data_IF_477390482537
#
_entry.id   IF_477390482537
#
_cell.length_a   1.000
_cell.length_b   1.000
_cell.length_c   1.000
_cell.angle_alpha   90.00
_cell.angle_beta   90.00
_cell.angle_gamma   90.00
#
_symmetry.space_group_name_H-M   'P 1'
#
loop_
_entity.id
_entity.type
_entity.pdbx_description
1 polymer ?
#
# COMPACT_ATOMS: atom_id res chain seq x y z
N UNK A 1 64.47 -1.43 -67.25
CA UNK A 1 64.48 0.31 -66.58
C UNK A 1 63.53 0.54 -65.43
N UNK A 2 63.77 -0.04 -64.17
CA UNK A 2 62.76 -0.08 -63.20
C UNK A 2 62.29 1.42 -62.87
N UNK A 3 60.96 1.05 -62.34
CA UNK A 3 60.47 2.44 -61.81
C UNK A 3 59.71 2.18 -60.60
N UNK A 4 60.10 2.10 -59.76
CA UNK A 4 58.79 2.05 -58.34
C UNK A 4 58.60 3.09 -57.72
N UNK A 5 57.16 3.38 -57.94
CA UNK A 5 56.23 4.60 -57.43
C UNK A 5 55.86 3.86 -55.42
N UNK A 6 56.05 5.01 -55.00
CA UNK A 6 56.13 4.66 -53.04
C UNK A 6 54.50 5.19 -52.97
N UNK A 7 54.03 3.88 -51.97
CA UNK A 7 53.20 3.87 -51.55
C UNK A 7 53.00 5.14 -49.99
N UNK A 8 52.44 6.03 -50.05
CA UNK A 8 51.52 6.80 -48.81
C UNK A 8 50.63 5.95 -48.13
N UNK A 9 50.75 5.54 -47.09
CA UNK A 9 50.08 5.13 -46.08
C UNK A 9 49.71 6.47 -45.27
N UNK A 10 48.46 7.05 -45.48
CA UNK A 10 47.90 8.08 -44.78
C UNK A 10 47.04 7.47 -43.55
N UNK A 11 48.07 7.12 -42.20
CA UNK A 11 47.35 6.50 -41.01
C UNK A 11 46.29 8.14 -40.17
N UNK A 12 45.15 7.71 -40.52
CA UNK A 12 43.46 8.51 -39.54
C UNK A 12 43.46 8.31 -38.57
N UNK A 13 44.44 8.70 -37.48
CA UNK A 13 44.21 8.79 -35.92
C UNK A 13 42.76 9.42 -36.49
N UNK A 14 41.20 8.35 -36.13
CA UNK A 14 39.93 8.78 -35.14
C UNK A 14 40.17 8.96 -33.87
N UNK A 15 40.32 10.01 -33.15
CA UNK A 15 39.80 10.14 -31.83
C UNK A 15 37.86 10.22 -31.86
N UNK A 16 37.74 8.85 -31.10
CA UNK A 16 36.72 9.26 -31.03
C UNK A 16 36.54 9.62 -29.14
N UNK A 17 36.13 10.98 -29.53
CA UNK A 17 35.60 11.52 -28.09
C UNK A 17 34.81 10.75 -27.85
N UNK A 18 34.73 10.01 -27.02
CA UNK A 18 33.27 9.27 -26.19
C UNK A 18 33.19 10.63 -25.41
N UNK A 19 32.12 11.15 -25.35
CA UNK A 19 31.55 12.27 -24.75
C UNK A 19 30.89 10.95 -23.80
N UNK A 20 31.18 10.69 -22.46
CA UNK A 20 30.46 10.13 -21.18
C UNK A 20 29.04 10.81 -21.64
N UNK A 21 27.54 9.83 -21.29
CA UNK A 21 26.24 10.32 -21.33
C UNK A 21 26.75 10.65 -19.93
N UNK A 22 26.49 11.62 -19.71
CA UNK A 22 26.06 12.08 -18.21
C UNK A 22 24.43 10.92 -18.17
N UNK A 23 24.77 10.15 -17.23
CA UNK A 23 23.67 9.09 -16.99
C UNK A 23 22.25 10.12 -16.51
N UNK A 24 21.83 10.54 -17.47
CA UNK A 24 20.62 11.51 -17.07
C UNK A 24 19.89 11.21 -15.16
N UNK A 25 19.78 11.78 -14.77
CA UNK A 25 19.32 11.34 -12.98
C UNK A 25 18.18 10.75 -13.27
N UNK A 26 18.42 8.90 -12.53
CA UNK A 26 17.58 8.69 -12.54
C UNK A 26 16.89 8.44 -12.02
N UNK A 27 14.88 9.48 -12.52
CA UNK A 27 13.64 10.15 -11.86
C UNK A 27 13.49 8.64 -11.11
N UNK A 28 14.03 8.60 -9.99
CA UNK A 28 13.31 7.71 -9.17
C UNK A 28 11.90 8.12 -8.55
N UNK A 29 11.12 6.99 -8.49
CA UNK A 29 9.79 7.47 -8.57
C UNK A 29 9.21 8.43 -6.76
N UNK A 30 10.20 7.83 -6.18
CA UNK A 30 10.27 8.00 -4.53
C UNK A 30 10.05 9.07 -4.11
N UNK A 31 10.71 10.28 -4.46
CA UNK A 31 10.21 12.00 -4.04
C UNK A 31 9.07 12.32 -4.98
N UNK A 32 8.05 12.02 -3.66
CA UNK A 32 6.79 13.40 -3.87
C UNK A 32 6.96 14.49 -4.14
N UNK A 33 8.21 14.83 -3.68
CA UNK A 33 8.59 16.57 -4.14
C UNK A 33 8.45 16.95 -4.92
N UNK A 34 8.79 16.14 -5.95
CA UNK A 34 8.89 16.06 -7.49
C UNK A 34 7.97 16.38 -8.28
N UNK A 35 6.60 15.25 -7.70
CA UNK A 35 5.61 14.89 -8.08
C UNK A 35 4.79 16.39 -8.43
N UNK A 36 3.89 16.38 -9.31
CA UNK A 36 3.24 17.38 -9.60
C UNK A 36 1.35 17.65 -9.19
N UNK A 37 0.84 18.40 -8.83
CA UNK A 37 -0.69 18.41 -8.66
C UNK A 37 -1.48 18.36 -9.68
N UNK A 38 -2.45 17.18 -9.73
CA UNK A 38 -3.27 17.32 -10.63
C UNK A 38 -4.62 17.51 -10.21
N UNK A 39 -5.75 17.87 -11.09
CA UNK A 39 -6.94 17.30 -10.61
C UNK A 39 -7.79 16.74 -11.53
N UNK A 40 -7.87 15.36 -10.62
CA UNK A 40 -8.24 14.08 -11.71
C UNK A 40 -9.66 14.29 -12.25
N UNK A 41 -10.19 13.65 -13.42
CA UNK A 41 -11.11 13.80 -13.49
C UNK A 41 -12.64 13.24 -13.25
N UNK A 42 -13.73 13.77 -13.83
CA UNK A 42 -14.89 12.97 -13.06
C UNK A 42 -14.97 11.63 -13.58
N UNK A 43 -14.95 10.09 -12.36
CA UNK A 43 -15.03 9.36 -13.02
C UNK A 43 -15.74 8.73 -13.64
N UNK A 44 -16.74 9.29 -13.81
CA UNK A 44 -18.56 9.38 -14.80
C UNK A 44 -18.29 10.28 -16.04
N UNK A 45 -17.31 10.76 -16.38
CA UNK A 45 -17.28 11.29 -17.81
C UNK A 45 -16.35 11.25 -18.64
N UNK A 46 -15.11 10.35 -18.77
CA UNK A 46 -13.83 10.31 -19.21
C UNK A 46 -13.09 8.89 -19.50
N UNK A 47 -13.87 8.03 -20.30
CA UNK A 47 -13.68 6.92 -20.94
C UNK A 47 -11.75 6.81 -21.29
N UNK A 48 -11.17 8.12 -21.64
CA UNK A 48 -9.73 8.23 -21.26
C UNK A 48 -9.11 7.94 -20.28
N UNK A 49 -9.99 8.18 -18.76
CA UNK A 49 -9.59 7.45 -17.52
C UNK A 49 -9.27 6.06 -17.45
N UNK A 50 -10.31 5.57 -17.64
CA UNK A 50 -10.48 4.07 -17.84
C UNK A 50 -9.65 3.12 -18.64
N UNK A 51 -9.15 3.49 -20.07
CA UNK A 51 -8.35 3.06 -21.38
C UNK A 51 -7.05 3.09 -21.35
N UNK A 52 -6.50 4.26 -20.36
CA UNK A 52 -5.04 4.85 -20.20
C UNK A 52 -4.48 3.53 -20.09
N UNK A 53 -2.93 3.11 -20.43
CA UNK A 53 -2.34 1.77 -20.15
C UNK A 53 -1.54 2.31 -18.32
N UNK A 54 -1.74 3.84 -18.02
CA UNK A 54 -1.09 4.19 -16.89
C UNK A 54 -2.24 3.62 -15.63
N UNK A 55 -3.64 3.51 -16.38
CA UNK A 55 -4.43 3.46 -15.60
C UNK A 55 -4.83 2.78 -14.45
N UNK A 56 -3.95 1.68 -14.38
CA UNK A 56 -3.68 0.31 -13.67
C UNK A 56 -2.88 0.61 -12.78
N UNK A 57 -1.78 1.51 -12.92
CA UNK A 57 -0.47 1.76 -12.23
C UNK A 57 -1.19 2.57 -10.80
N UNK A 58 -0.81 1.06 -9.41
CA UNK A 58 -1.00 1.80 -8.30
C UNK A 58 0.37 2.57 -7.74
N UNK A 59 0.03 3.30 -6.72
CA UNK A 59 1.09 3.87 -6.00
C UNK A 59 0.67 3.42 -4.77
N UNK A 60 1.84 2.90 -3.96
CA UNK A 60 1.76 2.86 -2.58
C UNK A 60 2.66 4.26 -1.74
N UNK A 61 2.14 4.20 -0.57
CA UNK A 61 3.18 5.32 0.27
C UNK A 61 4.05 4.54 1.19
N UNK A 62 5.06 4.96 1.42
CA UNK A 62 6.08 4.14 2.31
C UNK A 62 6.86 5.24 3.15
N UNK A 63 7.49 4.68 4.32
CA UNK A 63 8.46 5.48 4.90
C UNK A 63 10.12 5.07 4.33
N UNK A 64 10.54 6.00 4.19
CA UNK A 64 11.91 5.94 3.57
C UNK A 64 12.61 5.57 4.55
N UNK A 65 14.22 4.59 4.77
CA UNK A 65 15.12 4.74 5.78
C UNK A 65 15.49 6.24 6.74
N UNK A 66 15.66 7.12 5.87
CA UNK A 66 15.80 8.23 6.42
C UNK A 66 14.44 9.13 7.25
N UNK A 67 13.48 8.28 7.28
CA UNK A 67 11.81 8.66 7.82
C UNK A 67 11.13 9.22 6.52
N UNK A 68 11.62 10.17 5.79
CA UNK A 68 10.73 10.67 4.93
C UNK A 68 9.23 9.68 4.20
N UNK A 69 8.59 10.52 3.61
CA UNK A 69 7.41 9.83 2.81
C UNK A 69 8.00 9.61 1.50
N UNK A 70 8.13 8.00 1.24
CA UNK A 70 8.56 8.08 -0.33
C UNK A 70 7.25 7.10 -1.04
N UNK A 71 7.29 6.61 -2.84
CA UNK A 71 6.64 6.49 -3.06
C UNK A 71 7.29 4.90 -4.10
N UNK A 72 6.12 3.73 -3.75
CA UNK A 72 6.88 2.79 -5.22
C UNK A 72 5.44 2.19 -5.73
N UNK A 73 5.81 2.33 -6.92
CA UNK A 73 4.65 1.85 -7.88
C UNK A 73 5.13 -0.05 -7.31
N UNK A 74 3.47 -0.27 -7.87
CA UNK A 74 2.67 -1.32 -7.65
C UNK A 74 1.50 -2.32 -8.53
N UNK A 75 1.70 -3.30 -8.76
CA UNK A 75 0.68 -3.79 -9.23
C UNK A 75 -0.58 -4.26 -8.43
N UNK A 76 -1.03 -4.15 -9.35
CA UNK A 76 -2.46 -3.96 -8.82
C UNK A 76 -2.89 -5.62 -7.69
N UNK A 77 -3.26 -5.80 -6.03
CA UNK A 77 -3.58 -6.70 -5.41
C UNK A 77 -2.31 -7.01 -5.18
N UNK A 78 -1.12 -6.73 -5.37
CA UNK A 78 0.39 -6.70 -4.29
C UNK A 78 0.26 -6.03 -3.26
N UNK A 79 0.73 -7.41 -2.10
CA UNK A 79 0.55 -7.35 -0.74
C UNK A 79 1.64 -5.95 -0.72
N UNK A 80 1.93 -5.18 0.87
CA UNK A 80 2.68 -3.87 0.78
C UNK A 80 4.01 -4.77 1.05
N UNK A 81 4.91 -4.01 0.28
CA UNK A 81 6.70 -4.34 0.89
C UNK A 81 6.47 -4.38 2.92
N UNK A 82 5.75 -4.80 3.35
CA UNK A 82 5.80 -5.16 4.76
C UNK A 82 7.07 -6.35 4.85
N UNK A 83 7.82 -6.62 6.14
CA UNK A 83 8.35 -7.77 6.61
C UNK A 83 7.43 -8.78 6.13
N UNK A 84 7.98 -9.74 5.99
CA UNK A 84 7.22 -10.99 5.40
C UNK A 84 7.86 -12.08 6.26
N UNK A 85 7.13 -12.98 6.82
CA UNK A 85 7.85 -13.95 7.54
C UNK A 85 8.90 -15.06 6.36
N UNK A 86 10.01 -15.25 6.76
CA UNK A 86 11.16 -16.43 6.24
C UNK A 86 10.53 -17.55 6.32
N UNK A 87 8.73 -17.90 6.21
CA UNK A 87 8.21 -19.16 5.79
C UNK A 87 6.85 -18.49 4.64
N UNK A 88 6.01 -19.50 4.16
CA UNK A 88 5.16 -19.01 3.72
C UNK A 88 4.05 -19.94 4.64
N UNK A 89 2.93 -18.85 4.84
CA UNK A 89 2.06 -19.23 6.19
C UNK A 89 0.67 -20.17 5.33
N UNK A 90 0.57 -21.09 6.00
CA UNK A 90 -0.69 -21.70 5.49
C UNK A 90 -1.66 -21.82 6.45
N UNK A 91 -2.77 -21.83 6.09
CA UNK A 91 -4.23 -21.98 6.88
C UNK A 91 -4.91 -22.66 6.35
N UNK A 92 -5.86 -23.96 7.53
CA UNK A 92 -6.92 -24.58 6.76
C UNK A 92 -8.32 -24.04 7.49
N UNK A 93 -9.34 -23.82 6.73
CA UNK A 93 -10.68 -23.83 7.41
C UNK A 93 -11.46 -24.67 7.29
N UNK A 94 -11.57 -25.38 8.29
CA UNK A 94 -12.79 -26.39 8.28
C UNK A 94 -14.18 -25.79 8.27
N UNK A 95 -15.22 -25.91 7.16
CA UNK A 95 -16.43 -25.06 7.37
C UNK A 95 -17.28 -26.03 7.74
N UNK A 96 -18.17 -26.23 8.73
CA UNK A 96 -18.64 -27.66 9.14
C UNK A 96 -19.74 -27.93 7.37
N UNK A 97 -19.86 -28.94 6.89
CA UNK A 97 -21.03 -29.11 5.76
C UNK A 97 -20.07 -28.65 4.53
N UNK A 98 -18.90 -28.29 4.62
CA UNK A 98 -18.67 -27.86 3.17
C UNK A 98 -17.64 -29.93 2.44
N UNK A 99 -17.98 -29.45 1.47
CA UNK A 99 -16.77 -31.05 1.25
C UNK A 99 -15.61 -30.78 0.87
N UNK A 100 -14.73 -29.28 1.12
CA UNK A 100 -13.91 -29.21 0.48
C UNK A 100 -12.98 -28.14 2.04
N UNK A 101 -11.93 -28.37 2.54
CA UNK A 101 -11.27 -27.38 3.44
C UNK A 101 -10.85 -26.40 3.11
N UNK A 102 -11.28 -25.12 3.26
CA UNK A 102 -10.36 -24.21 2.67
C UNK A 102 -8.91 -23.64 2.83
N UNK A 103 -8.02 -24.14 1.67
CA UNK A 103 -6.24 -24.03 1.97
C UNK A 103 -6.41 -22.45 2.03
N UNK A 104 -6.32 -21.26 2.80
CA UNK A 104 -5.00 -20.63 2.74
C UNK A 104 -3.55 -20.36 3.04
N UNK A 105 -3.12 -19.77 1.59
CA UNK A 105 -1.83 -19.97 1.00
C UNK A 105 -1.28 -18.78 0.72
N UNK A 106 -0.07 -18.11 1.88
CA UNK A 106 0.66 -16.70 1.56
C UNK A 106 -0.87 -16.18 2.13
N UNK A 107 0.04 -14.83 3.40
CA UNK A 107 -1.09 -14.01 3.61
C UNK A 107 -1.03 -12.31 2.79
N UNK A 108 -2.30 -11.88 2.88
CA UNK A 108 -2.17 -10.29 2.33
C UNK A 108 -1.70 -9.75 3.20
N UNK A 109 -1.63 -9.31 4.63
CA UNK A 109 -1.07 -8.55 5.24
C UNK A 109 -0.27 -9.40 6.23
N UNK A 110 0.34 -8.90 7.04
CA UNK A 110 1.78 -9.17 7.80
C UNK A 110 2.09 -7.90 9.07
N UNK A 111 1.76 -8.74 10.55
CA UNK A 111 2.32 -7.97 11.82
C UNK A 111 3.79 -8.44 12.11
N UNK A 112 4.85 -8.41 12.57
CA UNK A 112 5.44 -9.10 13.59
C UNK A 112 5.28 -8.83 14.68
N UNK A 113 5.25 -9.72 15.38
CA UNK A 113 5.09 -9.36 17.21
C UNK A 113 6.60 -9.90 17.77
N UNK A 114 6.30 -9.85 19.09
CA UNK A 114 7.66 -9.70 19.67
C UNK A 114 8.36 -11.34 19.65
N UNK A 115 6.81 -12.52 19.60
CA UNK A 115 7.22 -13.99 19.33
C UNK A 115 6.79 -14.44 18.56
N UNK A 116 6.54 -13.62 17.20
CA UNK A 116 6.15 -14.25 15.70
C UNK A 116 5.31 -13.42 15.46
N UNK A 117 4.30 -13.61 14.76
CA UNK A 117 3.65 -12.81 13.29
C UNK A 117 2.70 -13.04 13.42
N UNK A 118 1.50 -11.64 13.51
CA UNK A 118 0.25 -11.89 13.03
C UNK A 118 -0.04 -11.63 11.20
N UNK A 119 -1.15 -13.01 11.06
CA UNK A 119 -1.11 -13.02 9.50
C UNK A 119 -2.42 -12.96 8.96
N UNK A 120 -2.97 -12.47 8.19
CA UNK A 120 -4.27 -12.02 7.55
C UNK A 120 -4.18 -12.90 6.01
N UNK A 121 -5.42 -13.50 6.20
CA UNK A 121 -5.80 -13.96 5.13
C UNK A 121 -7.13 -13.38 4.75
N UNK A 122 -7.15 -13.01 3.34
CA UNK A 122 -8.68 -12.23 3.04
C UNK A 122 -9.26 -12.38 1.54
N UNK A 123 -9.62 -13.35 1.47
CA UNK A 123 -10.24 -14.18 0.11
C UNK A 123 -11.17 -13.29 -0.37
N UNK A 124 -12.09 -12.28 0.26
CA UNK A 124 -13.33 -11.02 0.24
C UNK A 124 -14.56 -12.50 0.37
N UNK A 125 -15.48 -12.62 -0.25
CA UNK A 125 -16.26 -13.87 -0.42
C UNK A 125 -16.13 -14.96 -0.33
N UNK A 126 -15.06 -15.32 -0.50
CA UNK A 126 -14.55 -16.79 -0.07
C UNK A 126 -13.91 -16.62 1.22
N UNK A 127 -14.16 -16.22 2.11
CA UNK A 127 -14.07 -16.54 3.29
C UNK A 127 -12.48 -15.72 4.04
N UNK A 128 -12.31 -15.24 5.05
CA UNK A 128 -10.89 -14.70 5.53
C UNK A 128 -10.68 -15.26 7.12
N UNK A 129 -9.43 -15.30 7.56
CA UNK A 129 -9.24 -15.38 8.80
C UNK A 129 -7.89 -14.45 9.55
N UNK A 130 -7.43 -14.52 10.54
CA UNK A 130 -6.28 -13.78 11.53
C UNK A 130 -5.86 -15.05 11.55
N UNK A 131 -4.91 -15.62 11.81
CA UNK A 131 -3.81 -16.01 12.24
C UNK A 131 -2.57 -15.77 13.44
N UNK A 132 -2.19 -16.27 14.10
CA UNK A 132 -0.74 -15.87 14.93
C UNK A 132 -0.05 -17.11 13.83
N UNK A 133 1.64 -16.94 14.19
CA UNK A 133 2.41 -17.88 13.81
C UNK A 133 3.23 -17.58 14.61
N UNK A 134 4.31 -18.34 15.05
CA UNK A 134 5.80 -18.22 15.90
C UNK A 134 6.77 -17.76 14.68
N UNK A 135 8.00 -17.42 15.48
CA UNK A 135 8.86 -17.13 14.59
C UNK A 135 9.55 -17.70 13.60
N UNK A 136 9.53 -19.09 13.63
CA UNK A 136 9.24 -19.99 12.71
C UNK A 136 8.43 -20.81 11.52
N UNK A 137 7.08 -20.36 12.15
CA UNK A 137 6.21 -20.54 11.07
C UNK A 137 5.68 -22.39 11.75
N UNK A 138 6.47 -22.70 12.31
CA UNK A 138 5.94 -24.29 13.09
C UNK A 138 4.79 -24.70 13.87
N UNK A 139 4.93 -23.44 14.34
CA UNK A 139 3.35 -23.28 15.47
C UNK A 139 2.18 -22.06 15.37
N UNK A 140 1.04 -22.72 15.01
CA UNK A 140 0.12 -21.62 14.89
C UNK A 140 -0.81 -21.85 15.68
N UNK A 141 -2.04 -20.62 15.77
CA UNK A 141 -3.67 -20.81 15.86
C UNK A 141 -4.51 -20.04 15.25
N UNK A 142 -5.26 -20.12 15.03
CA UNK A 142 -6.78 -18.70 14.55
C UNK A 142 -6.59 -18.24 15.85
N UNK A 143 -7.11 -16.82 15.46
CA UNK A 143 -7.10 -15.69 16.53
C UNK A 143 -8.25 -15.21 16.01
N UNK A 144 -8.84 -15.33 15.10
CA UNK A 144 -10.45 -15.09 14.40
C UNK A 144 -11.03 -14.97 12.54
N UNK A 145 -12.06 -14.44 12.59
CA UNK A 145 -12.89 -14.88 11.44
C UNK A 145 -12.84 -13.40 10.25
N UNK A 146 -12.28 -12.52 11.32
CA UNK A 146 -12.20 -11.14 10.57
C UNK A 146 -10.92 -11.06 9.75
N UNK A 147 -12.09 -9.99 8.32
CA UNK A 147 -11.45 -9.41 6.93
C UNK A 147 -10.43 -8.46 6.75
N UNK A 148 -9.32 -8.67 7.75
CA UNK A 148 -8.71 -7.93 7.41
C UNK A 148 -7.57 -7.45 6.49
N UNK A 149 -7.46 -5.90 6.43
CA UNK A 149 -7.05 -5.45 5.16
C UNK A 149 -5.81 -4.46 5.40
N UNK A 150 -5.51 -4.27 6.46
CA UNK A 150 -4.62 -3.88 7.02
C UNK A 150 -4.39 -3.62 8.27
N UNK A 151 -3.20 -4.16 9.08
CA UNK A 151 -2.64 -3.66 10.60
C UNK A 151 -2.05 -2.34 10.97
N UNK A 152 -2.49 -1.70 12.01
CA UNK A 152 -2.14 -0.10 12.10
C UNK A 152 -1.61 -0.83 13.91
N UNK A 153 -0.33 -0.10 13.97
CA UNK A 153 0.09 -0.38 15.47
C UNK A 153 0.26 1.08 16.03
N UNK A 154 0.36 1.24 17.18
CA UNK A 154 0.87 2.47 17.67
C UNK A 154 1.03 2.16 19.78
N UNK A 155 1.71 3.65 20.21
CA UNK A 155 1.46 3.16 21.49
C UNK A 155 0.37 2.79 22.19
N UNK A 156 -1.05 2.50 21.53
CA UNK A 156 -1.97 1.69 22.49
C UNK A 156 -1.94 0.43 22.24
N UNK A 157 -1.14 0.03 21.11
CA UNK A 157 -1.12 -1.08 20.93
C UNK A 157 -1.33 -1.84 19.23
N UNK A 158 -1.90 -2.79 19.23
CA UNK A 158 -2.19 -3.29 17.68
C UNK A 158 -3.81 -2.99 17.35
N UNK A 159 -3.35 -2.61 16.45
CA UNK A 159 -4.89 -2.65 15.70
C UNK A 159 -5.01 -3.10 13.64
N UNK A 160 -6.22 -3.29 13.58
CA UNK A 160 -6.22 -3.86 12.17
C UNK A 160 -7.41 -3.32 11.69
N UNK A 161 -8.09 -2.69 10.53
CA UNK A 161 -8.96 -2.35 10.15
C UNK A 161 -9.65 -3.37 8.98
N UNK A 162 -10.92 -3.72 9.35
CA UNK A 162 -10.69 -5.24 8.01
C UNK A 162 -12.47 -4.79 7.45
N UNK A 163 -12.60 -5.47 6.61
CA UNK A 163 -14.14 -5.65 5.76
C UNK A 163 -14.22 -5.89 4.39
N UNK A 164 -15.06 -5.74 4.04
CA UNK A 164 -15.92 -6.10 2.31
C UNK A 164 -16.45 -4.88 1.56
N UNK A 165 -15.90 -4.69 0.38
CA UNK A 165 -16.94 -3.90 -0.66
C UNK A 165 -17.08 -4.93 -1.67
N UNK A 166 -17.63 -5.57 -1.87
CA UNK A 166 -18.53 -6.23 -3.34
C UNK A 166 -20.11 -6.11 -3.22
N UNK A 167 -20.32 -5.92 -4.80
CA UNK A 167 -21.28 -6.17 -5.08
C UNK A 167 -22.14 -4.80 -4.33
N UNK A 168 -23.46 -5.35 -3.54
CA UNK A 168 -24.20 -4.67 -2.46
C UNK A 168 -23.59 -4.43 -0.82
N UNK A 169 -22.32 -4.96 -0.78
CA UNK A 169 -21.96 -5.01 0.00
C UNK A 169 -20.80 -3.89 0.51
N UNK A 170 -20.92 -2.99 1.38
CA UNK A 170 -19.52 -1.91 1.72
C UNK A 170 -19.96 -1.96 3.53
N UNK A 171 -19.07 -2.93 4.04
CA UNK A 171 -18.55 -2.82 5.73
C UNK A 171 -17.47 -3.18 5.79
N UNK A 172 -17.46 -2.65 7.24
CA UNK A 172 -16.12 -2.90 7.78
C UNK A 172 -16.20 -2.24 9.31
N UNK A 173 -15.04 -2.65 9.92
CA UNK A 173 -14.76 -1.74 11.47
C UNK A 173 -13.27 -2.15 11.72
N UNK A 174 -12.89 -1.34 12.80
CA UNK A 174 -11.44 -1.61 13.29
C UNK A 174 -11.80 -2.46 14.37
N UNK A 175 -10.46 -3.57 14.50
CA UNK A 175 -10.63 -4.31 15.37
C UNK A 175 -8.98 -4.37 16.23
N UNK A 176 -9.28 -4.05 18.01
CA UNK A 176 -8.30 -4.47 18.39
C UNK A 176 -7.90 -6.12 18.43
N UNK A 177 -6.29 -5.94 18.30
CA UNK A 177 -5.68 -7.34 18.56
C UNK A 177 -4.80 -7.13 19.98
N UNK A 178 -5.33 -7.89 20.58
CA UNK A 178 -4.10 -7.90 21.90
C UNK A 178 -4.14 -9.18 22.83
N UNK A 179 -3.28 -9.47 23.96
CA UNK A 179 -3.01 -10.29 24.23
C UNK A 179 -3.21 -10.04 26.14
N UNK A 180 -3.85 -10.90 27.08
CA UNK A 180 -3.72 -10.40 28.26
C UNK A 180 -1.99 -10.53 29.08
N UNK A 181 -1.17 -11.04 28.58
CA UNK A 181 0.27 -10.85 28.59
C UNK A 181 1.15 -12.27 27.36
N UNK A 182 2.59 -12.00 27.76
CA UNK A 182 3.40 -13.12 26.69
C UNK A 182 3.18 -13.68 27.06
N UNK A 183 2.19 -15.04 27.37
CA UNK A 183 2.07 -16.43 27.39
C UNK A 183 0.94 -16.74 26.91
N UNK A 184 -0.22 -15.50 26.87
CA UNK A 184 -1.41 -15.93 26.50
C UNK A 184 -1.81 -15.61 24.92
N UNK A 185 -2.56 -16.64 24.23
CA UNK A 185 -3.23 -16.38 23.45
C UNK A 185 -3.79 -14.80 22.78
N UNK A 186 -3.30 -14.59 21.39
CA UNK A 186 -3.53 -13.52 20.90
C UNK A 186 -5.36 -13.17 20.45
N UNK A 187 -5.84 -12.53 20.78
CA UNK A 187 -7.54 -12.07 20.53
C UNK A 187 -7.73 -11.30 19.91
N UNK A 188 -9.00 -11.29 19.23
CA UNK A 188 -9.59 -9.77 18.34
C UNK A 188 -10.72 -9.75 18.84
N UNK A 189 -10.95 -8.34 18.89
CA UNK A 189 -12.46 -7.57 19.19
C UNK A 189 -12.95 -6.77 18.80
N UNK A 190 -14.15 -6.21 18.11
CA UNK A 190 -14.59 -5.38 17.44
C UNK A 190 -14.25 -4.00 18.48
N UNK A 191 -13.47 -2.68 17.84
CA UNK A 191 -12.78 -1.90 18.95
C UNK A 191 -14.42 -0.68 18.12
N UNK A 192 -14.46 -0.52 17.01
CA UNK A 192 -15.52 0.26 16.22
C UNK A 192 -15.77 0.15 14.87
N UNK A 193 -17.17 0.04 14.70
CA UNK A 193 -18.01 -0.02 13.33
C UNK A 193 -17.62 0.85 12.46
N UNK A 194 -17.50 0.81 11.39
CA UNK A 194 -17.05 1.83 10.11
C UNK A 194 -18.44 1.80 9.25
N UNK A 195 -18.56 3.05 8.74
CA UNK A 195 -19.90 3.02 7.79
C UNK A 195 -19.74 2.53 6.42
N UNK A 196 -18.13 2.00 6.17
CA UNK A 196 -18.15 1.42 4.77
C UNK A 196 -17.05 0.74 5.00
N UNK A 197 -16.52 -0.11 3.83
CA UNK A 197 -15.09 -0.82 3.74
C UNK A 197 -14.11 -0.16 3.99
N UNK A 198 -12.92 -0.05 4.54
CA UNK A 198 -11.63 0.59 4.73
C UNK A 198 -11.03 -0.37 3.54
N UNK A 199 -10.03 0.76 3.65
CA UNK A 199 -9.29 0.27 2.29
C UNK A 199 -7.45 0.69 3.16
N UNK A 200 -7.33 1.52 3.61
CA UNK A 200 -5.83 1.57 4.42
C UNK A 200 -5.87 2.19 5.55
N UNK A 201 -4.92 2.30 6.82
CA UNK A 201 -5.34 3.27 7.97
C UNK A 201 -3.46 3.52 8.03
N UNK A 202 -3.48 4.96 8.72
CA UNK A 202 -2.21 5.54 9.45
C UNK A 202 -3.07 5.57 10.98
N UNK A 203 -1.71 5.63 12.09
CA UNK A 203 -1.79 6.13 13.25
C UNK A 203 -0.42 7.10 13.83
N UNK A 204 -1.13 8.21 14.04
CA UNK A 204 -0.57 8.96 15.01
C UNK A 204 -0.14 8.58 16.40
N UNK A 205 1.34 9.14 17.14
CA UNK A 205 1.62 8.62 18.11
C UNK A 205 0.89 8.78 19.72
N UNK A 206 -0.29 9.15 19.44
CA UNK A 206 -1.39 9.62 20.53
C UNK A 206 -2.25 8.42 20.45
N UNK A 207 -2.43 7.64 19.36
CA UNK A 207 -3.51 6.69 18.96
C UNK A 207 -4.29 7.24 18.55
N UNK A 208 -4.84 8.40 17.86
CA UNK A 208 -5.35 8.55 16.80
C UNK A 208 -5.45 7.95 15.60
N UNK A 209 -6.52 7.16 15.03
CA UNK A 209 -6.55 6.72 13.95
C UNK A 209 -6.99 7.65 12.18
N UNK A 210 -6.46 7.79 11.38
CA UNK A 210 -6.92 7.68 9.82
C UNK A 210 -7.16 6.77 9.34
N UNK A 211 -8.70 7.04 9.18
CA UNK A 211 -8.90 5.02 8.67
C UNK A 211 -9.28 5.85 6.89
N UNK A 212 -8.85 5.46 5.60
CA UNK A 212 -9.62 5.87 4.52
C UNK A 212 -10.23 4.59 4.18
N UNK A 213 -11.74 5.03 4.05
CA UNK A 213 -12.83 4.33 3.52
C UNK A 213 -13.11 4.21 2.08
N UNK A 214 -14.01 3.62 1.74
CA UNK A 214 -14.45 3.74 -0.07
C UNK A 214 -14.53 4.87 -0.46
N UNK A 215 -15.85 5.72 0.77
CA UNK A 215 -16.10 6.68 0.26
C UNK A 215 -15.84 7.95 1.23
N UNK A 216 -14.37 8.27 1.98
CA UNK A 216 -14.10 9.24 2.46
C UNK A 216 -12.73 9.07 3.27
N UNK A 217 -12.26 9.78 4.10
CA UNK A 217 -11.37 9.58 5.30
C UNK A 217 -11.92 9.50 7.07
N UNK A 218 -12.33 8.95 7.76
CA UNK A 218 -12.42 9.00 9.23
C UNK A 218 -10.70 9.07 10.07
N UNK A 219 -11.46 10.04 11.35
CA UNK A 219 -10.53 10.22 12.48
C UNK A 219 -11.48 9.21 13.12
N UNK A 220 -10.27 8.40 13.59
CA UNK A 220 -11.05 7.75 14.84
C UNK A 220 -9.88 7.48 16.45
N UNK A 221 -10.60 8.39 17.58
CA UNK A 221 -9.66 8.96 18.34
C UNK A 221 -9.43 7.15 19.27
N UNK A 222 -8.68 7.34 20.19
CA UNK A 222 -8.35 6.22 21.23
C UNK A 222 -9.40 5.76 22.14
N UNK A 223 -10.62 6.19 22.08
CA UNK A 223 -11.79 6.00 22.87
C UNK A 223 -12.86 5.45 21.89
N UNK A 224 -12.52 5.33 20.04
CA UNK A 224 -13.24 4.94 19.57
C UNK A 224 -14.37 6.27 19.10
N UNK A 225 -14.41 7.22 19.45
CA UNK A 225 -15.12 8.76 18.81
C UNK A 225 -14.66 9.05 16.66
N UNK A 226 -15.78 9.17 16.37
CA UNK A 226 -15.54 8.71 14.94
C UNK A 226 -15.65 10.34 14.55
N UNK A 227 -14.99 10.79 13.57
CA UNK A 227 -15.17 12.42 12.98
C UNK A 227 -14.94 11.86 11.40
N UNK A 228 -15.39 12.23 10.54
CA UNK A 228 -14.96 12.73 9.19
C UNK A 228 -14.35 13.57 8.99
N UNK A 229 -12.95 13.38 8.43
CA UNK A 229 -12.02 14.28 7.87
C UNK A 229 -12.42 14.88 6.17
N UNK A 230 -12.42 14.15 5.73
CA UNK A 230 -12.60 14.14 4.07
C UNK A 230 -14.38 13.35 3.80
N UNK A 231 -15.08 13.85 3.24
CA UNK A 231 -16.41 13.24 2.56
C UNK A 231 -15.90 13.49 1.19
N UNK A 232 -17.06 12.56 1.02
CA UNK A 232 -17.18 12.33 -1.02
C UNK A 232 -16.16 10.97 -1.82
N UNK A 233 -16.81 11.30 -3.19
CA UNK A 233 -16.46 9.69 -3.96
C UNK A 233 -15.00 10.27 -4.15
N UNK A 234 -14.06 9.63 -3.26
CA UNK A 234 -12.62 9.52 -3.65
C UNK A 234 -11.90 8.48 -4.71
N UNK A 235 -13.42 7.88 -4.88
CA UNK A 235 -13.16 7.43 -6.48
C UNK A 235 -13.09 7.89 -7.04
N UNK A 236 -12.68 9.40 -7.83
CA UNK A 236 -12.11 10.43 -8.31
C UNK A 236 -10.35 10.02 -8.50
N UNK A 237 -9.95 9.18 -7.86
CA UNK A 237 -8.49 8.27 -8.05
C UNK A 237 -8.36 6.90 -7.85
N UNK A 238 -9.79 6.20 -8.04
CA UNK A 238 -9.29 5.02 -7.74
C UNK A 238 -9.51 4.28 -6.39
N UNK A 239 -8.88 2.75 -6.27
CA UNK A 239 -8.62 2.25 -4.94
C UNK A 239 -7.77 2.78 -4.00
N UNK A 240 -7.33 3.21 -2.73
CA UNK A 240 -6.77 3.42 -1.97
C UNK A 240 -6.24 1.69 -1.51
N UNK A 241 -4.53 1.86 -0.94
CA UNK A 241 -4.00 0.43 -1.03
C UNK A 241 -3.28 0.77 -0.20
N UNK A 242 -2.63 1.97 0.76
CA UNK A 242 -1.90 2.60 1.82
C UNK A 242 -2.32 3.91 1.97
N UNK A 243 -1.54 4.30 3.28
CA UNK A 243 -1.89 5.23 4.33
C UNK A 243 -0.57 5.82 5.18
N UNK A 244 -0.09 6.64 5.40
CA UNK A 244 1.15 7.33 6.10
C UNK A 244 0.96 8.54 6.45
N UNK A 245 1.36 8.71 8.06
CA UNK A 245 1.69 10.13 8.26
C UNK A 245 2.74 10.33 7.52
N UNK A 246 3.33 12.00 7.48
CA UNK A 246 4.44 12.19 7.68
C UNK A 246 5.17 12.76 9.11
N UNK A 247 6.43 12.93 9.33
CA UNK A 247 7.18 12.58 10.42
C UNK A 247 6.37 13.65 11.20
N UNK A 248 6.28 14.18 11.03
CA UNK A 248 5.63 15.45 12.07
C UNK A 248 4.17 15.52 12.17
N UNK A 249 3.10 14.43 11.69
CA UNK A 249 1.97 13.89 11.66
C UNK A 249 1.20 15.47 11.78
N UNK A 250 1.39 15.89 10.51
CA UNK A 250 0.35 17.02 9.54
C UNK A 250 0.10 16.41 8.65
N UNK A 251 0.79 15.50 7.92
CA UNK A 251 0.31 15.43 6.75
C UNK A 251 -0.25 13.90 6.49
N UNK A 252 -1.74 13.52 5.72
CA UNK A 252 -1.43 12.03 5.20
C UNK A 252 -1.55 12.29 4.02
N UNK A 253 -0.83 10.95 3.57
CA UNK A 253 -0.51 10.35 2.45
C UNK A 253 -1.25 9.09 2.32
N UNK A 254 -1.77 9.40 1.20
CA UNK A 254 -2.74 8.26 1.02
C UNK A 254 -2.38 7.51 -0.66
N UNK A 255 -1.74 6.52 -0.92
CA UNK A 255 -1.55 5.63 -1.97
C UNK A 255 -2.70 5.20 -2.82
N UNK A 256 -3.09 5.15 -3.72
CA UNK A 256 -3.92 5.04 -4.96
C UNK A 256 -4.15 4.16 -6.45
N UNK A 257 -4.62 3.88 -6.78
CA UNK A 257 -4.74 3.96 -7.67
C UNK A 257 -4.53 5.64 -8.99
N UNK A 258 -3.08 5.14 -9.90
CA UNK A 258 -3.14 6.90 -10.68
C UNK A 258 -2.46 8.14 -9.86
N UNK A 259 -2.64 8.25 -8.95
CA UNK A 259 -2.40 8.99 -7.57
C UNK A 259 -1.40 8.62 -6.06
N UNK A 260 -1.47 9.71 -5.89
CA UNK A 260 -1.07 9.71 -4.16
C UNK A 260 -2.15 11.28 -4.02
N UNK A 261 -2.80 10.95 -2.83
CA UNK A 261 -3.82 12.12 -2.04
C UNK A 261 -2.79 12.46 -1.01
N UNK A 262 -2.51 13.71 -1.24
CA UNK A 262 -1.86 14.42 0.27
C UNK A 262 -3.01 15.18 0.56
N UNK A 263 -3.34 15.19 2.60
CA UNK A 263 -4.07 15.92 2.81
C UNK A 263 -3.27 16.83 4.17
N UNK A 264 -3.88 17.64 4.01
CA UNK A 264 -3.56 18.49 5.37
C UNK A 264 -4.16 18.61 6.98
N UNK A 265 -3.62 17.58 7.53
CA UNK A 265 -4.28 17.47 8.75
C UNK A 265 -5.00 18.80 9.80
N UNK A 266 -4.30 19.84 9.59
CA UNK A 266 -4.61 20.88 10.19
C UNK A 266 -5.72 21.52 8.98
N UNK A 267 -5.50 22.17 7.71
CA UNK A 267 -6.32 23.12 7.40
C UNK A 267 -7.57 22.17 6.64
N UNK A 268 -7.20 20.65 6.21
CA UNK A 268 -8.19 19.61 5.81
C UNK A 268 -8.39 20.14 4.46
N UNK A 269 -7.58 20.40 3.55
CA UNK A 269 -7.38 20.88 2.11
C UNK A 269 -6.53 19.60 1.87
N UNK A 270 -6.86 19.22 0.53
CA UNK A 270 -5.99 18.01 0.09
C UNK A 270 -5.63 18.31 -1.68
N UNK A 271 -4.55 17.76 -2.21
CA UNK A 271 -4.63 17.37 -3.50
C UNK A 271 -4.02 16.26 -3.94
N UNK A 272 -4.13 16.03 -5.54
CA UNK A 272 -4.13 14.65 -6.01
C UNK A 272 -2.16 14.47 -6.62
N UNK A 273 -1.51 14.45 -6.18
CA UNK A 273 0.11 14.08 -6.93
C UNK A 273 0.30 13.11 -8.45
N UNK A 274 0.91 13.26 -8.90
CA UNK A 274 1.53 12.66 -10.37
C UNK A 274 2.90 12.59 -10.23
N UNK A 275 3.72 11.68 -10.79
CA UNK A 275 5.30 11.77 -11.25
C UNK A 275 5.04 12.43 -12.87
N UNK A 276 5.91 13.10 -12.89
CA UNK A 276 6.11 13.39 -14.53
C UNK A 276 5.59 12.53 -15.38
N UNK A 277 5.09 13.00 -16.42
CA UNK A 277 5.16 12.52 -17.84
C UNK A 277 6.07 11.12 -18.26
N UNK A 278 7.35 11.56 -18.22
CA UNK A 278 8.13 10.51 -18.61
C UNK A 278 8.20 9.57 -18.19
N UNK A 279 8.34 9.94 -16.59
CA UNK A 279 8.34 8.52 -15.70
C UNK A 279 6.94 7.68 -15.48
N UNK A 280 5.93 8.08 -16.19
CA UNK A 280 4.39 7.64 -16.44
C UNK A 280 4.78 6.96 -17.69
N UNK A 281 5.73 7.12 -18.90
CA UNK A 281 5.89 6.91 -20.06
C UNK A 281 6.85 5.29 -20.02
N UNK A 282 7.72 5.53 -18.98
CA UNK A 282 8.65 4.47 -19.02
C UNK A 282 7.78 3.14 -18.37
N UNK A 283 6.95 3.85 -17.25
CA UNK A 283 6.66 2.78 -16.36
C UNK A 283 5.38 1.43 -17.37
N UNK A 284 5.06 2.81 -18.41
CA UNK A 284 4.08 2.27 -19.23
C UNK A 284 4.29 1.02 -20.49
N UNK A 285 5.42 1.31 -20.63
CA UNK A 285 6.56 0.74 -21.76
C UNK A 285 7.19 -0.49 -21.64
N UNK A 286 7.03 -0.89 -20.50
CA UNK A 286 7.54 -2.40 -19.94
C UNK A 286 6.01 -3.59 -19.66
#
# INVERSE_FOLDING_TARGET
MKYTAPILIASMLLLSAMARAEDAPSIEPSDLSLWSEVTPAPVREDERFSKAPWAAQQWRVLQSDDGKPSVEPTAWGSPPSKPKPSFVPKASQWIPGAQRSYKFVGGQAYLPTDDGWLVAFNQGEFGAALYWYGKEGKTSYKVSDHQVEAFVSNTKGIFAVEGLAHLVTNRGSIIRISRAHKASSWRAETFAELSSAPRAAASTKDGTLYVVLSDGILTVTPKGDMTPLIHGDLWLGGAANSALLSPDESTLYVGMTQFVLEVNLRSRQHRYLQPDAALLKKLTSQ
#
